data_IF_066774429649
#
_entry.id   IF_066774429649
#
_cell.length_a   1.000
_cell.length_b   1.000
_cell.length_c   1.000
_cell.angle_alpha   90.00
_cell.angle_beta   90.00
_cell.angle_gamma   90.00
#
_symmetry.space_group_name_H-M   'P 1'
#
loop_
_entity.id
_entity.type
_entity.pdbx_description
1 polymer ?
#
# COMPACT_ATOMS: atom_id res chain seq x y z
N UNK A 1 34.36 -18.90 -20.75
CA UNK A 1 33.51 -17.62 -21.82
C UNK A 1 32.00 -18.03 -20.97
N UNK A 2 31.30 -17.55 -20.26
CA UNK A 2 29.84 -16.84 -19.44
C UNK A 2 29.69 -15.91 -21.32
N UNK A 3 28.34 -16.66 -21.78
CA UNK A 3 27.71 -16.01 -23.00
C UNK A 3 26.70 -15.43 -22.25
N UNK A 4 26.84 -14.03 -22.41
CA UNK A 4 25.93 -12.80 -22.47
C UNK A 4 24.95 -13.00 -22.91
N UNK A 5 23.75 -13.71 -22.76
CA UNK A 5 22.41 -14.13 -23.13
C UNK A 5 21.36 -12.48 -22.99
N UNK A 6 20.87 -12.34 -24.53
CA UNK A 6 20.36 -11.32 -24.25
C UNK A 6 19.10 -10.95 -23.23
N UNK A 7 19.50 -9.62 -22.76
CA UNK A 7 18.09 -9.55 -21.76
C UNK A 7 16.78 -9.36 -22.26
N UNK A 8 16.55 -9.13 -23.34
CA UNK A 8 15.13 -9.44 -23.85
C UNK A 8 14.49 -10.71 -23.55
N UNK A 9 15.32 -11.62 -23.79
CA UNK A 9 14.64 -13.04 -23.77
C UNK A 9 14.30 -13.66 -22.32
N UNK A 10 15.59 -13.33 -21.40
CA UNK A 10 14.65 -13.65 -20.08
C UNK A 10 14.15 -12.69 -19.78
N UNK A 11 13.52 -11.86 -19.54
CA UNK A 11 12.64 -10.63 -19.75
C UNK A 11 11.28 -11.93 -19.91
N UNK A 12 11.19 -12.39 -21.18
CA UNK A 12 10.09 -13.18 -21.65
C UNK A 12 9.31 -14.15 -20.79
N UNK A 13 10.46 -14.88 -20.03
CA UNK A 13 10.80 -16.55 -19.49
C UNK A 13 9.85 -16.32 -18.44
N UNK A 14 10.18 -15.40 -17.11
CA UNK A 14 10.44 -15.07 -15.44
C UNK A 14 9.03 -13.95 -15.59
N UNK A 15 8.18 -14.16 -15.22
CA UNK A 15 7.19 -12.93 -14.55
C UNK A 15 7.67 -12.45 -13.72
N UNK A 16 8.03 -12.59 -12.83
CA UNK A 16 8.46 -11.81 -11.42
C UNK A 16 9.72 -11.36 -11.85
N UNK A 17 10.55 -11.23 -12.95
CA UNK A 17 11.91 -10.59 -13.18
C UNK A 17 11.17 -9.15 -14.39
N UNK A 18 9.31 -8.54 -14.28
CA UNK A 18 9.09 -7.26 -14.38
C UNK A 18 8.41 -7.14 -13.69
N UNK A 19 8.62 -5.80 -13.71
CA UNK A 19 7.62 -4.72 -13.23
C UNK A 19 6.44 -4.65 -14.11
N UNK A 20 5.06 -4.85 -14.05
CA UNK A 20 4.11 -4.54 -14.76
C UNK A 20 3.62 -3.04 -14.42
N UNK A 21 3.33 -2.73 -15.34
CA UNK A 21 2.55 -0.93 -15.14
C UNK A 21 1.34 -0.87 -14.17
N UNK A 22 1.37 0.30 -13.41
CA UNK A 22 0.69 0.15 -11.75
C UNK A 22 -0.63 -0.14 -12.72
N UNK A 23 -1.51 -0.47 -11.79
CA UNK A 23 -2.87 -0.86 -12.63
C UNK A 23 -3.41 0.85 -12.35
N UNK A 24 -4.53 0.74 -12.42
CA UNK A 24 -5.47 2.21 -12.33
C UNK A 24 -6.86 1.99 -11.50
N UNK A 25 -7.06 2.95 -10.92
CA UNK A 25 -7.89 2.32 -9.68
C UNK A 25 -9.89 2.55 -10.66
N UNK A 26 -11.07 1.90 -10.16
CA UNK A 26 -12.08 1.38 -10.85
C UNK A 26 -12.42 3.30 -11.01
N UNK A 27 -13.25 3.74 -12.39
CA UNK A 27 -13.66 4.81 -12.68
C UNK A 27 -15.49 4.92 -11.84
N UNK A 28 -16.23 5.96 -11.27
CA UNK A 28 -15.62 7.50 -11.32
C UNK A 28 -14.40 7.32 -10.06
N UNK A 29 -13.07 7.61 -10.02
CA UNK A 29 -12.07 8.01 -9.45
C UNK A 29 -12.37 9.22 -8.75
N UNK A 30 -13.03 9.24 -7.41
CA UNK A 30 -12.33 10.57 -6.67
C UNK A 30 -12.30 10.13 -5.08
N UNK A 31 -11.00 10.71 -4.92
CA UNK A 31 -10.07 10.26 -3.24
C UNK A 31 -11.32 11.05 -2.44
N UNK A 32 -10.73 11.31 -1.43
CA UNK A 32 -11.11 12.17 -0.28
C UNK A 32 -9.96 11.68 0.90
N UNK A 33 -10.18 13.07 1.68
CA UNK A 33 -9.15 13.05 2.81
C UNK A 33 -9.79 13.42 4.12
N UNK A 34 -9.45 12.21 4.87
CA UNK A 34 -9.36 12.15 6.45
C UNK A 34 -8.41 12.99 7.36
N UNK A 35 -8.80 13.88 8.33
CA UNK A 35 -7.99 14.19 8.98
C UNK A 35 -7.75 13.21 9.94
N UNK A 36 -6.60 12.87 10.39
CA UNK A 36 -6.40 11.74 11.34
C UNK A 36 -4.67 12.07 11.90
N UNK A 37 -4.91 11.72 13.15
CA UNK A 37 -3.35 12.09 13.47
C UNK A 37 -2.65 12.98 13.66
N UNK A 38 -3.38 14.13 13.54
CA UNK A 38 -2.50 15.62 12.64
C UNK A 38 -1.89 15.40 11.32
N UNK A 39 -2.65 14.36 10.21
CA UNK A 39 -2.41 14.53 9.18
C UNK A 39 -3.47 14.08 8.20
N UNK A 40 -3.70 14.79 6.51
CA UNK A 40 -4.89 14.40 5.50
C UNK A 40 -4.37 13.34 5.34
N UNK A 41 -5.11 11.73 5.75
CA UNK A 41 -4.91 11.04 5.04
C UNK A 41 -5.50 10.90 3.80
N UNK A 42 -5.25 10.40 2.49
CA UNK A 42 -5.56 10.27 1.12
C UNK A 42 -6.64 9.23 1.49
N UNK A 43 -7.64 8.54 1.39
CA UNK A 43 -8.38 7.65 0.83
C UNK A 43 -9.49 7.47 -0.51
N UNK A 44 -10.10 6.06 -0.50
CA UNK A 44 -11.26 6.19 -1.67
C UNK A 44 -11.94 4.97 -1.32
N UNK A 45 -13.38 4.84 -1.65
CA UNK A 45 -14.56 3.56 -1.10
C UNK A 45 -15.00 3.44 -2.95
N UNK A 46 -14.78 1.74 -3.03
CA UNK A 46 -15.78 1.40 -4.73
C UNK A 46 -16.67 0.57 -3.61
N UNK A 47 -17.99 0.17 -4.13
CA UNK A 47 -18.41 -1.13 -3.99
C UNK A 47 -19.40 -0.41 -3.16
N UNK A 48 -20.75 -1.33 -2.40
CA UNK A 48 -21.63 -1.00 -2.13
C UNK A 48 -21.36 -0.24 -0.50
N UNK A 49 -22.55 0.67 -0.24
CA UNK A 49 -22.39 1.38 1.32
C UNK A 49 -22.43 0.25 2.24
N UNK A 50 -23.23 -0.78 2.05
CA UNK A 50 -23.49 -1.84 2.96
C UNK A 50 -22.87 -3.02 3.08
N UNK A 51 -21.62 -3.32 2.06
CA UNK A 51 -20.93 -4.16 1.82
C UNK A 51 -19.91 -4.25 2.84
N UNK A 52 -19.71 -5.48 2.78
CA UNK A 52 -18.66 -6.14 3.83
C UNK A 52 -17.46 -5.20 3.80
N UNK A 53 -16.84 -4.18 4.74
CA UNK A 53 -15.65 -3.84 4.51
C UNK A 53 -14.25 -4.49 4.09
N UNK A 54 -13.58 -4.15 3.53
CA UNK A 54 -12.05 -4.76 3.42
C UNK A 54 -11.33 -3.56 2.96
N UNK A 55 -10.31 -3.24 3.52
CA UNK A 55 -9.16 -1.99 3.50
C UNK A 55 -7.98 -2.85 3.10
N UNK A 56 -7.26 -2.20 2.22
CA UNK A 56 -6.47 -2.55 1.54
C UNK A 56 -5.54 -1.27 1.69
N UNK A 57 -3.78 -2.28 2.02
CA UNK A 57 -2.71 -1.32 2.40
C UNK A 57 -1.56 -1.67 1.35
N UNK A 58 -1.23 -0.72 1.25
CA UNK A 58 -0.10 -0.52 -0.02
C UNK A 58 1.57 -1.36 0.22
N UNK A 59 2.77 -1.58 -0.09
CA UNK A 59 4.01 -1.59 0.50
C UNK A 59 4.61 -0.23 0.35
N UNK A 60 5.74 -0.53 1.03
CA UNK A 60 6.40 1.13 1.21
C UNK A 60 6.58 1.88 -0.20
N UNK A 61 6.71 3.33 0.17
CA UNK A 61 6.58 3.96 -1.16
C UNK A 61 5.81 3.84 -2.50
N UNK A 62 5.06 3.33 -2.05
CA UNK A 62 3.57 3.03 -3.53
C UNK A 62 2.78 4.02 -2.91
N UNK A 63 1.51 3.60 -3.33
CA UNK A 63 0.03 3.93 -2.87
C UNK A 63 -1.08 3.21 -3.45
N UNK A 64 -2.39 3.39 -3.56
CA UNK A 64 -3.17 2.99 -3.57
C UNK A 64 -3.92 1.80 -5.07
N UNK A 65 -3.33 2.37 -6.03
CA UNK A 65 -3.30 2.20 -7.18
C UNK A 65 -2.98 0.71 -7.90
N UNK A 66 -1.81 0.68 -7.22
CA UNK A 66 -1.23 -0.80 -6.62
C UNK A 66 -2.58 -2.02 -6.77
N UNK A 67 -3.45 -1.87 -5.93
CA UNK A 67 -4.96 -2.57 -6.09
C UNK A 67 -5.95 -2.70 -6.89
N UNK A 68 -5.72 -1.54 -8.03
CA UNK A 68 -6.57 -1.51 -9.08
C UNK A 68 -7.77 -2.65 -9.68
N UNK A 69 -6.30 -3.72 -9.74
CA UNK A 69 -6.88 -5.10 -9.99
C UNK A 69 -8.11 -6.01 -9.19
N UNK A 70 -7.78 -5.98 -8.09
CA UNK A 70 -8.00 -6.44 -6.77
C UNK A 70 -9.57 -6.03 -6.33
N UNK A 71 -9.47 -4.58 -6.51
CA UNK A 71 -10.50 -3.52 -6.32
C UNK A 71 -11.60 -3.83 -7.52
N UNK A 72 -11.17 -3.76 -8.59
CA UNK A 72 -11.85 -4.24 -9.98
C UNK A 72 -12.58 -5.19 -9.96
N UNK A 73 -12.40 -6.57 -9.25
CA UNK A 73 -12.94 -7.74 -8.91
C UNK A 73 -13.91 -7.55 -7.92
N UNK A 74 -13.58 -7.18 -6.48
CA UNK A 74 -14.42 -7.10 -5.21
C UNK A 74 -15.52 -6.25 -5.23
N UNK A 75 -15.00 -4.78 -5.86
CA UNK A 75 -16.21 -3.89 -5.58
C UNK A 75 -17.81 -4.10 -6.05
N UNK A 76 -18.08 -5.19 -6.24
CA UNK A 76 -19.40 -5.72 -6.97
C UNK A 76 -20.33 -6.24 -5.66
N UNK A 77 -19.45 -6.63 -4.64
CA UNK A 77 -19.73 -7.47 -3.47
C UNK A 77 -19.44 -6.56 -2.14
N UNK A 78 -18.32 -6.22 -1.98
CA UNK A 78 -17.44 -6.05 -1.16
C UNK A 78 -17.36 -4.42 -1.29
N UNK A 79 -17.45 -3.97 0.31
CA UNK A 79 -16.98 -2.39 0.50
C UNK A 79 -15.46 -2.09 0.09
N UNK A 80 -15.22 -2.17 -0.60
CA UNK A 80 -13.82 -1.54 -0.96
C UNK A 80 -12.65 -0.34 -0.72
N UNK A 81 -11.99 -0.11 1.08
CA UNK A 81 -11.78 0.71 0.96
C UNK A 81 -10.08 0.88 0.68
N UNK A 82 -9.43 1.40 0.22
CA UNK A 82 -8.28 1.47 -0.21
C UNK A 82 -7.52 3.05 1.02
N UNK A 83 -6.52 3.03 1.27
CA UNK A 83 -5.30 4.32 2.08
C UNK A 83 -4.21 4.23 1.11
N UNK A 84 -3.81 5.46 1.14
CA UNK A 84 -2.49 6.20 1.21
C UNK A 84 -1.91 6.01 2.35
N UNK A 85 -0.68 5.28 3.00
CA UNK A 85 -0.44 5.49 4.06
C UNK A 85 0.20 6.85 4.03
N UNK A 86 0.20 7.21 5.28
CA UNK A 86 1.09 8.20 6.08
C UNK A 86 2.41 8.59 4.96
N UNK A 87 2.81 9.95 4.65
CA UNK A 87 3.87 10.31 3.59
C UNK A 87 3.60 9.66 2.58
N UNK A 88 3.05 8.72 1.78
CA UNK A 88 2.99 7.76 1.08
C UNK A 88 1.62 7.91 -0.05
N UNK A 89 2.15 8.32 -1.24
CA UNK A 89 0.85 8.11 -2.49
C UNK A 89 0.46 9.18 -2.35
N UNK A 90 -0.79 9.97 -1.84
CA UNK A 90 -1.70 10.99 -1.84
C UNK A 90 -1.50 11.72 -0.51
N UNK A 91 -1.43 10.80 0.34
CA UNK A 91 -1.07 11.09 2.31
C UNK A 91 0.26 12.12 1.94
N UNK A 92 0.25 13.46 2.63
CA UNK A 92 1.38 14.13 3.31
C UNK A 92 1.98 13.52 3.89
N UNK A 93 3.50 13.66 3.82
CA UNK A 93 4.05 13.71 5.38
C UNK A 93 3.92 14.94 6.57
N UNK A 94 4.18 14.65 7.70
CA UNK A 94 4.18 15.90 8.85
C UNK A 94 5.12 15.59 10.02
N UNK A 95 5.61 14.07 9.79
CA UNK A 95 7.05 14.11 10.52
C UNK A 95 7.90 13.34 10.39
N UNK A 96 8.98 13.31 10.82
CA UNK A 96 10.28 13.19 10.62
C UNK A 96 10.59 11.81 10.68
N UNK A 97 9.76 11.24 11.78
CA UNK A 97 9.55 9.64 12.34
C UNK A 97 8.54 8.79 11.94
N UNK A 98 8.08 8.66 11.26
CA UNK A 98 7.17 7.69 10.53
C UNK A 98 7.70 6.28 10.91
N UNK A 99 6.63 5.21 12.12
CA UNK A 99 7.05 4.34 12.76
C UNK A 99 5.65 3.35 12.39
N UNK A 100 5.90 2.20 11.99
CA UNK A 100 4.70 1.33 12.12
C UNK A 100 3.66 1.42 13.36
N UNK A 101 4.22 1.51 14.25
CA UNK A 101 2.55 1.98 15.01
C UNK A 101 2.29 3.39 14.75
N UNK A 102 2.59 3.96 14.61
CA UNK A 102 2.16 5.63 14.45
C UNK A 102 1.03 5.05 12.54
N UNK A 103 1.79 4.38 11.89
CA UNK A 103 1.09 4.10 10.58
C UNK A 103 -0.06 3.31 10.79
N UNK A 104 -0.42 2.03 11.74
CA UNK A 104 -1.42 1.64 12.47
C UNK A 104 -2.39 2.48 13.70
N UNK A 105 -2.07 3.58 13.96
CA UNK A 105 -2.67 4.40 14.68
C UNK A 105 -3.33 5.43 13.45
N UNK A 106 -2.94 5.37 12.14
CA UNK A 106 -3.53 6.01 11.21
C UNK A 106 -5.11 5.20 10.78
N UNK A 107 -4.61 4.16 10.50
CA UNK A 107 -5.24 3.33 9.94
C UNK A 107 -6.66 3.07 11.08
N UNK A 108 -6.20 2.87 12.53
CA UNK A 108 -7.46 3.29 13.60
C UNK A 108 -8.29 3.92 13.38
N UNK A 109 -7.70 5.23 13.42
CA UNK A 109 -7.90 7.09 12.89
C UNK A 109 -8.86 7.07 11.67
N UNK A 110 -8.32 6.06 10.89
CA UNK A 110 -9.31 6.36 9.66
C UNK A 110 -10.47 4.94 9.42
N UNK A 111 -10.22 4.44 10.54
CA UNK A 111 -11.66 3.30 10.71
C UNK A 111 -12.89 4.15 11.29
N UNK A 112 -12.18 4.53 12.73
CA UNK A 112 -13.08 5.92 13.66
C UNK A 112 -14.08 6.85 12.92
N UNK A 113 -13.39 7.54 11.73
CA UNK A 113 -13.58 8.26 10.82
C UNK A 113 -14.48 8.31 10.33
N UNK A 114 -14.17 6.89 9.26
CA UNK A 114 -15.63 6.30 8.71
C UNK A 114 -16.69 5.69 9.44
N UNK A 115 -16.47 5.62 10.72
CA UNK A 115 -17.75 4.61 11.22
C UNK A 115 -17.18 3.48 11.37
N UNK A 116 -16.44 2.79 10.94
CA UNK A 116 -16.51 1.26 10.68
C UNK A 116 -15.37 0.68 11.77
N UNK A 117 -16.18 -0.28 12.57
CA UNK A 117 -15.40 -0.74 13.79
C UNK A 117 -14.94 -2.16 13.44
N UNK A 118 -15.39 -2.64 12.25
CA UNK A 118 -14.34 -3.83 12.40
C UNK A 118 -14.26 -4.15 10.41
N UNK A 119 -13.09 -4.93 10.13
CA UNK A 119 -12.94 -5.02 8.40
C UNK A 119 -12.13 -6.08 8.48
N UNK A 120 -12.20 -6.78 7.09
CA UNK A 120 -11.27 -7.16 6.45
C UNK A 120 -9.97 -6.85 6.12
N UNK A 121 -8.71 -7.31 6.50
CA UNK A 121 -7.33 -6.27 6.02
C UNK A 121 -6.87 -7.23 4.95
N UNK A 122 -6.55 -6.55 3.72
CA UNK A 122 -5.47 -6.89 2.46
C UNK A 122 -4.20 -6.20 2.72
N UNK A 123 -3.02 -6.79 3.58
CA UNK A 123 -1.64 -5.38 3.59
C UNK A 123 -0.50 -6.68 2.47
N UNK A 124 0.38 -5.44 1.87
CA UNK A 124 1.47 -5.75 1.09
C UNK A 124 2.55 -5.68 1.66
N UNK A 125 3.72 -6.33 1.95
CA UNK A 125 4.87 -5.35 2.66
C UNK A 125 4.25 -4.53 4.14
N UNK A 126 4.87 -3.41 3.81
CA UNK A 126 4.63 -2.11 4.79
C UNK A 126 3.46 -2.42 5.13
N UNK A 127 2.00 -2.63 3.87
CA UNK A 127 0.88 -2.65 4.83
C UNK A 127 0.45 -4.01 5.45
N UNK A 128 1.40 -5.27 5.17
CA UNK A 128 1.41 -6.33 5.67
C UNK A 128 1.42 -6.13 6.89
N UNK A 129 2.96 -5.56 7.35
CA UNK A 129 3.48 -4.80 9.00
C UNK A 129 2.34 -4.43 9.76
N UNK A 130 1.67 -3.12 9.13
CA UNK A 130 0.55 -2.51 9.43
C UNK A 130 -0.51 -3.59 10.07
N UNK A 131 -1.01 -4.37 9.29
CA UNK A 131 -2.06 -5.51 9.42
C UNK A 131 -1.59 -6.37 10.80
N UNK A 132 -0.37 -7.29 10.66
CA UNK A 132 0.22 -7.77 11.70
C UNK A 132 0.09 -6.91 13.53
N UNK A 133 0.70 -5.82 12.86
CA UNK A 133 0.61 -4.39 14.29
C UNK A 133 -0.96 -4.53 14.91
N UNK A 134 -1.70 -4.11 13.58
CA UNK A 134 -2.98 -4.06 14.37
C UNK A 134 -3.60 -5.86 14.94
N UNK A 135 -3.44 -7.17 14.02
CA UNK A 135 -3.76 -8.02 14.98
C UNK A 135 -2.98 -8.54 16.29
N UNK A 136 -2.35 -7.78 16.56
CA UNK A 136 -1.62 -7.81 18.16
C UNK A 136 -2.00 -6.49 19.14
N UNK A 137 -2.23 -5.40 18.46
CA UNK A 137 -2.85 -4.24 19.08
C UNK A 137 -4.30 -4.21 19.25
N UNK A 138 -4.95 -4.48 18.08
CA UNK A 138 -6.31 -4.20 17.77
C UNK A 138 -7.18 -5.60 17.08
N UNK A 139 -6.99 -6.43 17.94
CA UNK A 139 -7.55 -7.58 17.11
C UNK A 139 -9.16 -7.61 16.82
N UNK A 140 -9.61 -6.93 17.79
CA UNK A 140 -11.52 -6.81 17.66
C UNK A 140 -11.69 -5.81 16.74
N UNK A 141 -10.86 -4.80 16.07
CA UNK A 141 -10.77 -4.31 14.53
C UNK A 141 -10.74 -5.46 13.55
N UNK A 142 -10.43 -6.15 13.27
CA UNK A 142 -9.93 -6.79 12.06
C UNK A 142 -11.29 -8.25 12.37
N UNK A 143 -11.69 -8.51 11.15
CA UNK A 143 -13.02 -9.50 10.81
C UNK A 143 -11.37 -10.71 10.83
N UNK A 144 -10.50 -10.39 9.50
CA UNK A 144 -9.80 -11.21 9.10
C UNK A 144 -8.41 -10.35 8.61
N UNK A 145 -7.01 -11.03 8.31
CA UNK A 145 -6.12 -10.39 7.62
C UNK A 145 -5.55 -11.39 6.96
N UNK A 146 -5.25 -10.99 5.45
CA UNK A 146 -4.01 -11.44 4.43
C UNK A 146 -2.81 -10.66 4.35
N UNK A 147 -1.90 -10.83 4.71
CA UNK A 147 -0.83 -10.85 5.02
C UNK A 147 0.54 -11.24 4.24
N UNK A 148 0.78 -10.30 3.08
CA UNK A 148 2.08 -11.11 2.04
C UNK A 148 3.18 -10.35 1.97
N UNK A 149 4.36 -10.49 2.26
CA UNK A 149 5.85 -9.85 1.79
C UNK A 149 6.11 -9.20 2.94
N UNK A 150 5.58 -9.06 4.10
CA UNK A 150 5.61 -8.48 5.44
C UNK A 150 6.76 -9.34 5.84
N UNK A 151 8.16 -8.01 6.86
CA UNK A 151 9.26 -8.66 7.27
C UNK A 151 9.37 -8.37 8.49
N UNK A 152 9.45 -9.97 9.73
CA UNK A 152 8.98 -9.80 10.68
C UNK A 152 10.43 -9.33 11.57
N UNK A 153 11.66 -9.61 10.87
CA UNK A 153 12.99 -9.49 11.29
C UNK A 153 13.92 -8.78 9.85
N UNK A 154 14.52 -7.91 9.50
CA UNK A 154 15.16 -7.38 8.69
C UNK A 154 16.33 -8.00 8.46
N UNK A 155 16.73 -8.54 8.90
CA UNK A 155 18.06 -9.74 9.31
C UNK A 155 17.85 -11.08 7.82
N UNK A 156 16.65 -11.10 7.94
CA UNK A 156 15.94 -12.36 7.16
C UNK A 156 15.67 -11.88 6.00
N UNK A 157 16.02 -10.55 5.00
CA UNK A 157 15.68 -10.14 4.19
C UNK A 157 16.78 -10.37 3.10
N UNK A 158 16.73 -10.71 2.30
CA UNK A 158 17.41 -11.26 1.20
C UNK A 158 17.96 -10.00 0.14
N UNK A 159 18.94 -9.94 -0.46
CA UNK A 159 19.49 -8.50 -1.12
C UNK A 159 18.45 -8.60 -2.21
N UNK A 160 17.36 -7.57 -1.93
CA UNK A 160 16.56 -6.97 -2.90
C UNK A 160 16.71 -5.88 -4.05
N UNK A 161 18.11 -5.30 -4.19
CA UNK A 161 18.79 -4.98 -4.90
C UNK A 161 19.34 -5.45 -6.06
N UNK A 162 19.77 -7.19 -5.31
CA UNK A 162 20.24 -8.14 -6.67
C UNK A 162 19.12 -8.19 -7.85
N UNK A 163 17.97 -7.75 -7.38
CA UNK A 163 16.77 -8.41 -8.86
C UNK A 163 16.74 -6.90 -9.31
N UNK A 164 16.36 -6.41 -10.12
CA UNK A 164 16.41 -5.67 -11.45
C UNK A 164 15.01 -4.80 -11.07
N UNK A 165 13.72 -5.52 -10.66
CA UNK A 165 12.46 -5.36 -10.40
C UNK A 165 12.55 -4.50 -9.45
N UNK A 166 13.17 -4.52 -8.09
CA UNK A 166 13.61 -3.65 -7.35
C UNK A 166 13.77 -1.88 -7.00
N UNK A 167 14.93 -1.83 -8.49
CA UNK A 167 15.03 -0.45 -8.22
C UNK A 167 14.84 0.02 -9.54
N UNK A 168 13.63 -0.60 -10.39
CA UNK A 168 12.84 -0.33 -11.15
C UNK A 168 11.43 0.08 -10.52
N UNK A 169 11.14 -0.43 -9.35
CA UNK A 169 10.07 -0.06 -8.67
C UNK A 169 10.19 0.82 -7.62
N UNK A 170 11.34 1.36 -7.18
CA UNK A 170 11.69 2.63 -6.25
C UNK A 170 12.08 4.32 -7.38
N UNK A 171 12.32 3.64 -8.65
CA UNK A 171 12.46 5.28 -9.59
C UNK A 171 10.61 5.14 -9.83
N UNK A 172 9.64 4.23 -9.99
CA UNK A 172 8.66 4.10 -10.42
C UNK A 172 7.97 5.05 -9.23
N UNK A 173 8.27 4.59 -7.77
CA UNK A 173 6.98 4.73 -6.94
C UNK A 173 7.81 6.88 -6.46
N UNK A 174 8.74 6.72 -6.77
CA UNK A 174 9.41 7.86 -6.68
C UNK A 174 9.02 8.86 -7.98
N UNK A 175 8.67 8.87 -8.89
CA UNK A 175 7.94 9.61 -10.06
C UNK A 175 6.41 9.57 -9.52
N UNK A 176 5.79 8.60 -9.15
CA UNK A 176 4.50 8.42 -9.20
C UNK A 176 3.90 9.32 -7.87
N UNK A 177 5.28 8.88 -7.02
CA UNK A 177 4.76 10.35 -5.46
C UNK A 177 4.69 11.51 -6.36
N UNK A 178 5.89 12.32 -6.94
CA UNK A 178 6.34 13.34 -7.46
C UNK A 178 5.12 13.99 -7.91
N UNK A 179 4.17 12.88 -8.93
CA UNK A 179 3.21 13.36 -9.41
C UNK A 179 1.68 13.61 -8.67
N UNK A 180 1.56 12.86 -8.09
CA UNK A 180 0.34 12.66 -6.80
C UNK A 180 0.60 12.63 -5.67
N UNK A 181 1.90 13.41 -5.01
CA UNK A 181 1.51 13.94 -3.37
C UNK A 181 1.25 15.51 -3.39
N UNK A 182 0.73 16.04 -2.31
CA UNK A 182 0.62 17.44 -2.54
C UNK A 182 1.84 18.12 -1.93
N UNK A 183 2.74 17.08 -1.56
CA UNK A 183 4.04 17.39 -1.08
C UNK A 183 5.16 16.89 -1.44
N UNK A 184 6.28 17.65 -1.75
CA UNK A 184 7.37 16.68 -2.59
C UNK A 184 8.34 16.93 -1.44
N UNK A 185 8.46 15.72 -0.70
CA UNK A 185 9.60 15.00 0.40
C UNK A 185 9.12 13.41 0.39
N UNK A 186 9.83 13.32 -0.89
CA UNK A 186 9.96 11.52 -0.99
C UNK A 186 11.23 10.74 -0.15
N UNK A 187 12.00 11.95 0.32
CA UNK A 187 13.60 11.39 0.62
C UNK A 187 13.09 11.13 2.45
N UNK A 188 11.72 11.46 3.31
CA UNK A 188 11.26 11.27 4.70
C UNK A 188 10.46 10.47 4.77
N UNK A 189 10.31 9.35 3.26
CA UNK A 189 9.43 8.70 3.71
C UNK A 189 9.60 6.87 4.23
N UNK A 190 11.13 6.88 4.71
CA UNK A 190 11.33 5.51 5.36
C UNK A 190 11.16 5.48 6.42
N UNK A 191 10.63 4.24 6.94
CA UNK A 191 10.44 3.92 7.99
C UNK A 191 11.37 3.08 8.64
#
# INVERSE_FOLDING_TARGET
MYTTRNSTVLNSIYPWLRLPPTPKLPLPHAGQYALVNGIRIWYTIYGPADGIPILFLHGGFANSDYWGLQVKQLQSTYKCILMDSRGQGRSPSSATNITYDLMTSDVIGLLDYLDITRIHLVGWSDGAIIGLNMAMKYPRRLISLFAFAANYDSSGAKDILASPVFPAYLTRSKSEYEQMSPVNNYQDLYV
#
